data_IF_783563509587
#
_entry.id   IF_783563509587
#
_cell.length_a   1.000
_cell.length_b   1.000
_cell.length_c   1.000
_cell.angle_alpha   90.00
_cell.angle_beta   90.00
_cell.angle_gamma   90.00
#
_symmetry.space_group_name_H-M   'P 1'
#
loop_
_entity.id
_entity.type
_entity.pdbx_description
1 polymer ?
#
# COMPACT_ATOMS: atom_id res chain seq x y z
N UNK A 1 6.28 -19.72 -26.81
CA UNK A 1 5.66 -20.46 -25.93
C UNK A 1 4.24 -20.58 -25.34
N UNK A 2 3.60 -19.48 -25.61
CA UNK A 2 2.41 -19.25 -25.86
C UNK A 2 1.52 -19.53 -26.97
N UNK A 3 2.17 -19.29 -28.12
CA UNK A 3 1.96 -20.06 -29.54
C UNK A 3 1.21 -21.65 -29.43
N UNK A 4 2.38 -22.50 -28.37
CA UNK A 4 1.93 -24.07 -28.94
C UNK A 4 0.80 -24.67 -27.64
N UNK A 5 0.43 -23.57 -26.79
CA UNK A 5 -0.71 -23.68 -26.17
C UNK A 5 -2.27 -23.34 -26.85
N UNK A 6 -1.77 -22.44 -27.85
CA UNK A 6 -3.00 -21.77 -28.57
C UNK A 6 -3.49 -23.04 -29.23
N UNK A 7 -4.64 -22.92 -29.02
CA UNK A 7 -5.63 -23.88 -30.21
C UNK A 7 -5.78 -23.51 -32.09
N UNK A 8 -6.09 -24.30 -32.49
CA UNK A 8 -6.03 -24.01 -34.22
C UNK A 8 -4.35 -23.17 -34.53
N UNK A 9 -3.68 -23.28 -34.14
CA UNK A 9 -1.73 -22.75 -34.62
C UNK A 9 -1.50 -24.14 -35.25
N UNK A 10 -1.13 -24.10 -36.71
CA UNK A 10 -0.65 -24.56 -37.95
C UNK A 10 0.64 -25.46 -37.05
N UNK A 11 0.87 -26.89 -37.71
CA UNK A 11 1.77 -27.67 -37.16
C UNK A 11 3.60 -26.94 -37.90
N UNK A 12 3.34 -26.60 -38.92
CA UNK A 12 4.80 -25.98 -39.22
C UNK A 12 4.92 -24.57 -38.17
N UNK A 13 4.13 -23.86 -37.69
CA UNK A 13 3.92 -23.11 -36.74
C UNK A 13 5.15 -23.38 -35.36
N UNK A 14 4.40 -24.23 -35.00
CA UNK A 14 4.49 -25.05 -33.81
C UNK A 14 6.40 -25.48 -33.65
N UNK A 15 6.38 -26.25 -35.26
CA UNK A 15 7.89 -27.01 -35.16
C UNK A 15 8.65 -25.30 -35.81
N UNK A 16 8.62 -24.58 -36.04
CA UNK A 16 9.41 -23.18 -36.28
C UNK A 16 9.79 -23.14 -34.69
N UNK A 17 8.75 -23.03 -33.42
CA UNK A 17 8.46 -22.29 -32.30
C UNK A 17 9.81 -23.55 -31.43
N UNK A 18 9.35 -24.80 -31.88
CA UNK A 18 10.08 -25.52 -30.91
C UNK A 18 11.78 -25.48 -31.44
N UNK A 19 12.18 -25.29 -32.84
CA UNK A 19 13.38 -24.68 -33.55
C UNK A 19 13.95 -23.76 -32.87
N UNK A 20 13.44 -22.50 -32.59
CA UNK A 20 13.69 -21.11 -32.12
C UNK A 20 14.15 -21.38 -30.52
N UNK A 21 13.09 -21.94 -29.74
CA UNK A 21 13.18 -22.37 -28.77
C UNK A 21 14.85 -23.13 -28.64
N UNK A 22 14.91 -23.85 -28.98
CA UNK A 22 16.70 -24.43 -28.95
C UNK A 22 17.74 -23.97 -29.01
N UNK A 23 17.40 -22.97 -30.36
CA UNK A 23 18.42 -22.36 -30.72
C UNK A 23 18.73 -21.53 -29.48
N UNK A 24 17.54 -21.10 -28.11
CA UNK A 24 17.87 -19.28 -27.63
C UNK A 24 17.89 -20.30 -26.57
N UNK A 25 18.00 -21.93 -26.33
CA UNK A 25 18.57 -22.54 -25.21
C UNK A 25 20.20 -22.68 -25.68
N UNK A 26 20.50 -23.14 -26.64
CA UNK A 26 21.58 -23.22 -26.97
C UNK A 26 22.53 -21.52 -26.46
N UNK A 27 22.33 -20.81 -27.01
CA UNK A 27 22.41 -19.39 -26.59
C UNK A 27 22.72 -19.10 -24.72
N UNK A 28 21.24 -19.45 -24.27
CA UNK A 28 21.61 -19.28 -23.36
C UNK A 28 22.74 -19.93 -21.99
N UNK A 29 23.09 -21.27 -22.45
CA UNK A 29 23.75 -21.62 -22.31
C UNK A 29 25.40 -20.95 -22.59
N UNK A 30 25.69 -20.75 -23.70
CA UNK A 30 27.05 -19.45 -23.80
C UNK A 30 26.74 -18.75 -22.87
N UNK A 31 25.79 -17.96 -22.73
CA UNK A 31 25.60 -16.92 -21.82
C UNK A 31 25.79 -17.59 -20.42
N UNK A 32 25.95 -18.60 -19.96
CA UNK A 32 26.24 -18.75 -18.68
C UNK A 32 28.17 -18.77 -18.30
N UNK A 33 28.44 -18.94 -19.64
CA UNK A 33 30.17 -18.77 -19.96
C UNK A 33 30.66 -17.68 -20.26
N UNK A 34 30.11 -17.23 -20.99
CA UNK A 34 30.66 -15.78 -20.95
C UNK A 34 31.11 -15.31 -20.38
N UNK A 35 31.06 -14.92 -19.07
CA UNK A 35 31.36 -14.00 -17.88
C UNK A 35 32.85 -14.50 -17.58
N UNK A 36 33.47 -15.93 -17.80
CA UNK A 36 34.12 -16.84 -17.65
C UNK A 36 35.04 -16.51 -18.99
N UNK A 37 35.20 -16.44 -19.89
CA UNK A 37 35.98 -16.27 -21.11
C UNK A 37 36.09 -14.76 -21.56
N UNK A 38 35.06 -13.76 -21.41
CA UNK A 38 35.36 -12.35 -21.70
C UNK A 38 33.95 -12.06 -23.26
N UNK A 39 33.77 -13.22 -23.43
CA UNK A 39 32.74 -12.40 -24.46
C UNK A 39 31.43 -12.50 -24.94
N UNK A 40 31.19 -11.78 -25.66
CA UNK A 40 29.61 -10.71 -26.13
C UNK A 40 28.81 -11.58 -26.54
N UNK A 41 27.52 -12.02 -26.33
CA UNK A 41 26.61 -12.53 -26.81
C UNK A 41 25.79 -11.65 -27.38
N UNK A 42 25.64 -11.92 -28.55
CA UNK A 42 24.14 -11.44 -29.35
C UNK A 42 23.04 -12.32 -29.80
N UNK A 43 21.70 -11.82 -29.45
CA UNK A 43 20.42 -12.49 -30.13
C UNK A 43 20.31 -12.21 -31.43
N UNK A 44 20.53 -13.06 -31.70
CA UNK A 44 19.89 -13.10 -33.59
C UNK A 44 18.55 -12.36 -34.17
N UNK A 45 18.44 -11.65 -34.77
CA UNK A 45 16.87 -10.85 -34.94
C UNK A 45 15.85 -11.99 -35.09
N UNK A 46 16.16 -12.84 -35.51
CA UNK A 46 14.69 -13.67 -35.76
C UNK A 46 14.50 -14.74 -34.76
N UNK A 47 15.21 -14.62 -33.84
CA UNK A 47 14.99 -15.02 -32.56
C UNK A 47 13.89 -13.92 -31.59
N UNK A 48 13.94 -12.73 -31.99
CA UNK A 48 13.51 -11.69 -31.44
C UNK A 48 12.27 -11.90 -31.56
N UNK A 49 11.63 -11.31 -30.10
CA UNK A 49 9.74 -11.43 -30.91
C UNK A 49 9.28 -10.26 -31.35
N UNK A 50 8.41 -10.23 -32.05
CA UNK A 50 7.89 -9.46 -32.55
C UNK A 50 6.80 -8.58 -32.24
N UNK A 51 5.61 -9.36 -30.99
CA UNK A 51 4.73 -9.19 -30.81
C UNK A 51 4.59 -10.39 -29.11
N UNK A 52 3.67 -9.60 -27.90
CA UNK A 52 4.17 -9.92 -27.07
C UNK A 52 2.89 -10.86 -26.86
N UNK A 53 2.13 -11.66 -26.21
CA UNK A 53 1.19 -11.85 -25.29
C UNK A 53 0.47 -10.86 -24.76
N UNK A 54 -0.97 -10.83 -24.78
CA UNK A 54 -1.62 -9.49 -24.23
C UNK A 54 -1.55 -9.71 -22.35
N UNK A 55 -1.59 -10.79 -22.12
CA UNK A 55 -0.88 -10.90 -20.37
C UNK A 55 0.30 -10.70 -20.13
N UNK A 56 1.52 -10.52 -21.21
CA UNK A 56 2.56 -10.03 -20.47
C UNK A 56 2.45 -8.07 -20.69
N UNK A 57 1.42 -7.80 -20.96
CA UNK A 57 1.44 -6.10 -20.52
C UNK A 57 2.40 -5.37 -21.37
N UNK A 58 2.57 -6.13 -22.57
CA UNK A 58 3.70 -5.01 -23.36
C UNK A 58 3.55 -4.83 -24.87
N UNK A 59 4.15 -3.75 -25.47
CA UNK A 59 3.61 -3.32 -26.42
C UNK A 59 4.97 -4.03 -27.55
N UNK A 60 4.95 -4.34 -28.69
CA UNK A 60 3.18 -4.72 -29.27
C UNK A 60 2.69 -5.61 -29.04
N UNK A 61 1.07 -5.90 -28.31
CA UNK A 61 0.53 -6.56 -28.30
C UNK A 61 0.15 -7.66 -29.27
N UNK A 62 -0.71 -9.44 -29.08
CA UNK A 62 -1.84 -9.47 -29.64
C UNK A 62 -2.29 -10.32 -28.51
N UNK A 63 -3.91 -10.53 -28.64
CA UNK A 63 -4.57 -11.26 -28.01
C UNK A 63 -4.96 -12.47 -27.76
N UNK A 64 -3.95 -13.34 -26.82
CA UNK A 64 -3.98 -14.90 -26.87
C UNK A 64 -5.01 -15.60 -26.49
N UNK A 65 -5.36 -16.52 -26.87
CA UNK A 65 -6.34 -17.83 -26.75
C UNK A 65 -6.03 -18.82 -26.08
N UNK A 66 -5.04 -18.50 -25.95
CA UNK A 66 -4.24 -20.15 -25.06
C UNK A 66 -5.01 -20.19 -23.99
N UNK A 67 -4.56 -21.28 -23.02
CA UNK A 67 -4.84 -21.72 -21.77
C UNK A 67 -4.71 -20.59 -20.96
N UNK A 68 -3.69 -20.06 -21.05
CA UNK A 68 -2.87 -18.86 -20.25
C UNK A 68 -3.63 -17.08 -20.48
N UNK A 69 -3.96 -17.25 -22.05
CA UNK A 69 -5.05 -15.82 -21.96
C UNK A 69 -6.11 -15.98 -21.40
N UNK A 70 -6.79 -17.12 -21.39
CA UNK A 70 -7.59 -17.46 -20.72
C UNK A 70 -7.85 -17.15 -19.70
N UNK A 71 -6.96 -17.81 -19.02
CA UNK A 71 -6.56 -17.61 -17.00
C UNK A 71 -6.50 -15.78 -16.82
N UNK A 72 -5.78 -15.45 -17.38
CA UNK A 72 -5.44 -14.36 -17.65
C UNK A 72 -6.88 -13.17 -17.45
N UNK A 73 -7.56 -13.57 -18.55
CA UNK A 73 -8.94 -12.71 -18.94
C UNK A 73 -10.19 -12.93 -17.93
N UNK A 74 -10.00 -14.20 -17.03
CA UNK A 74 -10.88 -15.20 -16.09
C UNK A 74 -10.06 -14.17 -14.97
N UNK A 75 -9.44 -14.28 -14.73
CA UNK A 75 -8.76 -13.50 -13.34
C UNK A 75 -8.80 -11.97 -13.35
N UNK A 76 -8.66 -11.22 -14.55
CA UNK A 76 -8.93 -9.71 -14.85
C UNK A 76 -10.44 -9.48 -14.38
N UNK A 77 -11.04 -10.16 -15.53
CA UNK A 77 -12.78 -10.38 -14.81
C UNK A 77 -12.97 -9.94 -13.58
N UNK A 78 -12.47 -11.21 -13.00
CA UNK A 78 -13.13 -11.41 -11.58
C UNK A 78 -12.59 -10.13 -10.92
N UNK A 79 -11.19 -9.85 -11.19
CA UNK A 79 -11.05 -8.46 -10.20
C UNK A 79 -11.36 -7.31 -11.03
N UNK A 80 -11.97 -7.01 -11.85
CA UNK A 80 -13.08 -5.97 -12.64
C UNK A 80 -14.83 -6.19 -11.79
N UNK A 81 -15.23 -7.41 -11.48
CA UNK A 81 -16.24 -8.07 -10.98
C UNK A 81 -16.75 -8.09 -9.75
N UNK A 82 -14.99 -8.22 -8.96
CA UNK A 82 -15.33 -7.69 -7.42
C UNK A 82 -14.97 -6.33 -7.46
N UNK A 83 -16.34 -5.55 -7.47
CA UNK A 83 -16.40 -4.22 -7.38
C UNK A 83 -16.55 -4.67 -5.44
N UNK A 84 -15.40 -4.50 -5.21
CA UNK A 84 -15.18 -4.58 -3.65
C UNK A 84 -15.91 -3.21 -3.35
N UNK A 85 -17.19 -2.74 -2.67
CA UNK A 85 -17.74 -2.04 -2.36
C UNK A 85 -16.83 -1.55 -1.61
N UNK A 86 -16.96 0.14 -2.17
CA UNK A 86 -16.02 1.52 -1.07
C UNK A 86 -16.06 1.20 -0.29
N UNK A 87 -14.73 0.88 0.58
CA UNK A 87 -14.62 0.59 1.87
C UNK A 87 -15.00 2.13 2.67
N UNK A 88 -15.71 1.40 3.32
CA UNK A 88 -17.24 2.62 3.78
C UNK A 88 -16.28 3.13 5.11
N UNK A 89 -15.62 4.17 5.50
CA UNK A 89 -14.66 4.59 6.80
C UNK A 89 -16.02 4.65 7.77
N UNK A 90 -16.01 3.33 8.87
CA UNK A 90 -16.83 3.40 10.07
C UNK A 90 -15.94 3.68 11.05
N UNK A 91 -16.50 4.78 11.81
CA UNK A 91 -15.43 4.83 13.31
C UNK A 91 -15.83 3.63 14.14
N UNK A 92 -14.91 3.45 15.20
CA UNK A 92 -15.20 2.44 15.94
C UNK A 92 -15.73 3.39 17.44
N UNK A 93 -16.34 2.15 17.71
CA UNK A 93 -17.97 2.75 18.72
C UNK A 93 -17.49 3.12 19.96
N UNK A 94 -16.28 2.51 20.49
CA UNK A 94 -15.53 2.88 21.71
C UNK A 94 -14.49 4.13 22.05
N UNK A 95 -14.39 4.54 20.61
CA UNK A 95 -13.95 6.15 20.73
C UNK A 95 -15.27 7.35 20.62
N UNK A 96 -16.51 6.77 19.83
CA UNK A 96 -17.61 8.10 19.42
C UNK A 96 -18.49 8.06 20.31
N UNK A 97 -18.73 6.74 21.50
CA UNK A 97 -19.86 7.16 22.42
C UNK A 97 -19.03 7.59 23.57
N UNK A 98 -17.85 8.06 23.61
CA UNK A 98 -17.07 8.99 24.41
C UNK A 98 -17.55 10.62 25.01
N UNK A 99 -18.35 10.57 25.59
CA UNK A 99 -18.20 12.29 25.74
C UNK A 99 -17.43 13.22 26.42
N UNK A 100 -16.69 13.59 25.02
CA UNK A 100 -15.10 14.56 25.03
C UNK A 100 -15.90 16.01 25.14
N UNK A 101 -15.34 16.67 26.12
CA UNK A 101 -15.44 18.51 26.08
C UNK A 101 -15.40 19.07 25.13
N UNK A 102 -16.21 19.53 24.34
CA UNK A 102 -16.40 20.17 23.38
C UNK A 102 -15.09 21.31 22.78
N UNK A 103 -14.46 22.06 23.77
CA UNK A 103 -13.12 22.87 23.87
C UNK A 103 -11.91 21.96 23.16
N UNK A 104 -11.98 20.89 23.62
CA UNK A 104 -10.71 20.06 22.87
C UNK A 104 -11.27 19.76 21.37
N UNK A 105 -11.89 19.47 21.27
CA UNK A 105 -12.68 19.47 19.69
C UNK A 105 -12.60 20.43 18.79
N UNK A 106 -12.98 21.47 19.41
CA UNK A 106 -13.06 22.85 18.93
C UNK A 106 -11.57 23.30 18.58
N UNK A 107 -10.43 23.33 19.53
CA UNK A 107 -9.19 23.24 19.25
C UNK A 107 -8.45 22.53 18.30
N UNK A 108 -8.90 21.01 18.21
CA UNK A 108 -8.00 19.97 17.28
C UNK A 108 -9.16 20.33 15.92
N UNK A 109 -10.33 20.91 15.55
CA UNK A 109 -10.88 21.35 14.65
C UNK A 109 -9.89 22.12 13.65
N UNK A 110 -9.24 23.40 14.39
CA UNK A 110 -8.62 24.23 13.79
C UNK A 110 -6.88 23.48 13.85
N UNK A 111 -6.64 23.22 14.56
CA UNK A 111 -5.11 22.18 14.08
C UNK A 111 -5.08 21.23 13.08
N UNK A 112 -6.10 20.77 13.31
CA UNK A 112 -6.56 19.60 11.82
C UNK A 112 -6.50 20.27 10.82
N UNK A 113 -7.52 21.47 10.44
CA UNK A 113 -7.52 21.90 9.27
C UNK A 113 -6.10 22.83 9.00
N UNK A 114 -5.10 23.12 9.81
CA UNK A 114 -3.90 23.61 9.59
C UNK A 114 -2.36 22.44 9.10
N UNK A 115 -3.26 21.05 9.75
CA UNK A 115 -2.52 19.92 9.29
C UNK A 115 -2.36 20.03 7.96
N UNK A 116 -4.30 19.50 7.45
CA UNK A 116 -4.08 19.60 6.08
C UNK A 116 -3.67 20.77 5.01
N UNK A 117 -3.34 21.49 5.67
CA UNK A 117 -2.78 22.59 4.86
C UNK A 117 -1.44 22.35 4.43
N UNK A 118 -0.96 22.01 5.82
CA UNK A 118 0.85 22.16 5.10
C UNK A 118 0.84 20.38 4.76
N UNK A 119 0.05 19.25 4.76
CA UNK A 119 0.16 18.03 4.02
C UNK A 119 -0.20 18.28 2.88
N UNK A 120 -1.01 19.08 2.45
CA UNK A 120 -1.59 19.18 1.36
C UNK A 120 -0.08 19.95 -0.11
N UNK A 121 0.38 20.86 1.25
CA UNK A 121 1.92 21.71 0.84
C UNK A 121 2.84 20.49 0.48
N UNK A 122 2.99 19.80 1.38
CA UNK A 122 4.21 18.25 1.32
C UNK A 122 3.96 17.88 0.31
N UNK A 123 2.74 17.46 0.18
CA UNK A 123 2.34 16.73 -1.18
C UNK A 123 2.40 16.75 -2.56
N UNK A 124 2.59 18.15 -2.51
CA UNK A 124 3.11 18.83 -3.86
C UNK A 124 4.44 18.52 -4.62
N UNK A 125 5.51 18.10 -3.46
CA UNK A 125 7.36 17.91 -3.27
C UNK A 125 7.20 16.48 -4.38
N UNK A 126 7.95 16.55 -5.48
CA UNK A 126 8.44 16.18 -6.40
C UNK A 126 9.58 14.72 -5.66
N UNK A 127 10.27 15.34 -4.93
CA UNK A 127 11.04 13.98 -4.14
C UNK A 127 10.27 13.71 -2.75
N UNK A 128 10.71 12.41 -2.67
CA UNK A 128 9.57 11.40 -2.07
C UNK A 128 10.69 11.26 -0.52
N UNK A 129 11.54 11.86 -0.90
CA UNK A 129 12.56 11.67 0.45
C UNK A 129 12.24 12.57 1.30
N UNK A 130 12.48 14.11 1.33
CA UNK A 130 11.92 15.13 1.92
C UNK A 130 10.15 15.53 1.77
N UNK A 131 9.22 15.02 0.87
CA UNK A 131 8.55 14.33 1.08
C UNK A 131 8.11 13.56 2.94
N UNK A 132 8.48 12.50 3.08
CA UNK A 132 8.55 11.19 4.00
C UNK A 132 9.32 11.93 5.65
N UNK A 133 10.30 12.45 5.14
CA UNK A 133 11.08 13.53 5.87
C UNK A 133 9.96 14.80 6.52
N UNK A 134 9.27 15.42 5.27
CA UNK A 134 8.48 16.93 5.71
C UNK A 134 7.32 15.97 6.27
N UNK A 135 6.57 15.24 6.28
CA UNK A 135 5.22 14.48 6.99
C UNK A 135 6.10 13.66 8.31
N UNK A 136 7.45 13.14 8.71
CA UNK A 136 7.89 13.08 10.00
C UNK A 136 7.60 14.21 11.12
N UNK A 137 8.46 14.99 10.81
CA UNK A 137 8.70 16.54 11.52
C UNK A 137 7.13 17.26 11.78
N UNK A 138 5.92 16.96 10.56
CA UNK A 138 4.91 17.40 10.17
C UNK A 138 4.34 16.53 11.88
N UNK A 139 3.95 15.51 11.89
CA UNK A 139 3.51 14.50 12.43
C UNK A 139 3.80 14.91 14.20
N UNK A 140 5.70 15.10 14.11
CA UNK A 140 6.31 15.35 15.66
C UNK A 140 6.05 16.80 16.33
N UNK A 141 5.40 17.65 15.26
CA UNK A 141 4.87 18.44 15.93
C UNK A 141 3.28 18.66 16.65
N UNK A 142 2.58 17.73 16.00
CA UNK A 142 1.41 18.11 16.74
C UNK A 142 1.27 16.47 17.29
N UNK A 143 2.34 15.94 17.70
CA UNK A 143 2.54 14.78 18.71
C UNK A 143 2.73 15.69 20.15
N UNK A 144 3.81 16.49 19.86
CA UNK A 144 4.54 17.87 20.76
C UNK A 144 2.93 18.93 21.47
N UNK A 145 2.04 19.19 20.17
CA UNK A 145 1.01 19.82 21.04
C UNK A 145 0.15 19.13 21.87
N UNK A 146 -0.01 17.69 21.76
CA UNK A 146 -0.67 17.06 22.08
C UNK A 146 -0.24 16.49 23.89
N UNK A 147 0.76 16.04 23.43
CA UNK A 147 1.66 15.45 24.87
C UNK A 147 2.39 16.54 25.48
N UNK A 148 2.61 17.67 25.43
CA UNK A 148 3.73 18.54 25.80
C UNK A 148 5.35 17.62 26.13
N UNK A 149 5.17 16.99 25.13
CA UNK A 149 6.70 16.03 24.97
C UNK A 149 7.04 15.29 23.66
N UNK A 150 7.67 14.51 23.75
CA UNK A 150 8.22 14.07 22.55
C UNK A 150 7.00 12.70 21.89
N UNK A 151 6.67 11.86 22.95
CA UNK A 151 6.08 10.92 23.27
C UNK A 151 4.93 10.99 24.46
N UNK A 152 4.27 10.24 24.03
CA UNK A 152 2.94 9.59 25.22
C UNK A 152 3.13 9.39 26.80
N UNK A 153 4.72 8.18 26.44
CA UNK A 153 4.92 8.10 27.65
C UNK A 153 6.49 9.15 28.76
N UNK A 154 6.46 9.54 28.01
CA UNK A 154 7.35 10.87 28.20
C UNK A 154 6.52 12.52 29.17
N UNK A 155 5.23 12.07 28.89
CA UNK A 155 4.12 13.33 28.98
C UNK A 155 3.99 13.89 30.33
N UNK A 156 4.37 15.18 30.79
CA UNK A 156 4.17 15.14 32.16
C UNK A 156 2.54 15.35 32.41
N UNK A 157 1.31 15.43 31.76
CA UNK A 157 0.20 15.82 31.42
C UNK A 157 -0.55 14.36 32.33
N UNK A 158 -1.87 15.03 32.43
CA UNK A 158 -2.59 13.92 33.22
C UNK A 158 -3.06 12.46 32.28
N UNK A 159 -2.80 11.34 32.36
CA UNK A 159 -3.05 10.16 31.66
C UNK A 159 -4.91 10.44 30.91
N UNK A 160 -5.69 10.45 32.15
CA UNK A 160 -6.66 10.68 31.37
C UNK A 160 -7.10 11.97 30.92
N UNK A 161 -6.82 12.93 31.16
CA UNK A 161 -6.84 14.45 29.85
C UNK A 161 -6.36 13.49 28.83
N UNK A 162 -5.28 13.03 29.06
CA UNK A 162 -4.92 12.58 26.99
C UNK A 162 -5.56 11.74 26.62
N UNK A 163 -6.28 10.50 27.07
CA UNK A 163 -7.28 9.66 26.80
C UNK A 163 -8.33 10.68 26.64
N UNK A 164 -9.00 11.49 26.81
CA UNK A 164 -9.97 11.90 26.60
C UNK A 164 -9.56 13.46 25.32
N UNK A 165 -8.49 13.51 24.83
CA UNK A 165 -7.41 14.77 24.28
C UNK A 165 -7.83 13.75 23.10
N UNK A 166 -7.41 12.42 23.18
CA UNK A 166 -7.03 11.48 21.76
C UNK A 166 -8.57 10.88 21.23
N UNK A 167 -9.13 10.95 22.08
CA UNK A 167 -10.48 10.73 21.81
C UNK A 167 -11.36 11.92 21.15
N UNK A 168 -11.48 13.14 21.13
CA UNK A 168 -11.55 14.60 20.67
C UNK A 168 -10.82 14.34 19.13
N UNK A 169 -9.13 14.19 19.00
CA UNK A 169 -8.75 13.77 17.63
C UNK A 169 -9.70 12.87 16.60
N UNK A 170 -9.89 11.98 17.58
CA UNK A 170 -10.41 10.81 16.87
C UNK A 170 -11.94 11.13 16.14
N UNK A 171 -12.52 11.94 16.88
CA UNK A 171 -13.95 11.84 16.99
C UNK A 171 -13.82 13.10 15.63
N UNK A 172 -12.79 14.08 15.79
CA UNK A 172 -12.78 15.39 14.80
C UNK A 172 -12.36 14.85 13.13
N UNK A 173 -11.37 14.03 13.30
CA UNK A 173 -10.70 13.35 12.05
C UNK A 173 -11.94 12.35 11.36
N UNK A 174 -12.66 11.29 12.07
CA UNK A 174 -13.63 10.51 11.28
C UNK A 174 -15.13 11.16 11.19
N UNK A 175 -15.07 12.11 11.49
CA UNK A 175 -16.36 13.10 11.85
C UNK A 175 -15.87 13.86 9.91
N UNK A 176 -14.64 14.00 9.71
CA UNK A 176 -14.79 14.81 8.70
C UNK A 176 -14.50 13.95 7.34
N UNK A 177 -13.84 12.58 7.75
CA UNK A 177 -13.04 11.54 6.85
C UNK A 177 -14.40 10.78 6.28
N UNK A 178 -15.62 10.91 6.97
CA UNK A 178 -16.93 10.03 6.85
C UNK A 178 -17.32 10.82 5.73
N UNK A 179 -17.51 12.19 5.85
CA UNK A 179 -18.32 13.16 5.06
C UNK A 179 -17.53 12.85 3.20
N UNK A 180 -16.58 12.75 3.01
CA UNK A 180 -15.71 12.34 1.81
C UNK A 180 -15.41 10.65 1.85
N UNK A 181 -15.62 10.26 2.62
CA UNK A 181 -15.47 8.93 2.70
C UNK A 181 -13.73 8.56 2.54
N UNK A 182 -13.25 9.35 2.60
CA UNK A 182 -11.62 9.70 2.70
C UNK A 182 -10.66 8.67 3.85
N UNK A 183 -10.21 7.63 3.29
CA UNK A 183 -9.40 6.62 4.66
C UNK A 183 -8.17 7.36 4.86
N UNK A 184 -7.39 7.98 3.78
CA UNK A 184 -6.56 8.83 3.82
C UNK A 184 -6.24 9.13 4.93
N UNK A 185 -7.34 10.39 5.39
CA UNK A 185 -7.52 11.18 6.23
C UNK A 185 -7.51 10.63 7.54
N UNK A 186 -7.81 8.91 7.72
CA UNK A 186 -7.98 8.41 8.81
C UNK A 186 -7.03 8.31 9.81
N UNK A 187 -5.43 8.49 8.96
CA UNK A 187 -4.25 8.32 9.41
C UNK A 187 -4.31 9.00 10.23
N UNK A 188 -3.94 10.94 10.22
CA UNK A 188 -3.57 11.40 11.57
C UNK A 188 -3.80 11.00 12.74
N UNK A 189 -4.95 10.53 12.96
CA UNK A 189 -5.37 10.33 14.65
C UNK A 189 -4.44 9.09 14.99
N UNK A 190 -4.22 8.32 14.15
CA UNK A 190 -3.40 7.23 14.99
C UNK A 190 -2.06 7.44 14.72
N UNK A 191 -1.40 8.56 14.06
CA UNK A 191 -0.20 8.98 14.06
C UNK A 191 0.59 10.19 15.44
N UNK A 192 -0.63 11.12 15.35
CA UNK A 192 -0.66 11.61 16.58
C UNK A 192 -0.81 10.99 18.13
N UNK A 193 -2.15 10.60 18.22
CA UNK A 193 -3.02 10.05 19.17
C UNK A 193 -3.03 8.51 19.07
N UNK A 194 -2.38 8.08 18.51
CA UNK A 194 -2.32 6.71 18.28
C UNK A 194 -2.01 5.61 19.62
N UNK A 195 -1.09 6.24 20.20
CA UNK A 195 -0.35 5.14 21.68
C UNK A 195 -1.84 5.52 23.19
N UNK A 196 -1.96 6.81 22.50
CA UNK A 196 -3.11 7.37 23.42
C UNK A 196 -4.46 6.38 23.67
N UNK A 197 -5.22 6.06 22.29
CA UNK A 197 -5.95 5.42 21.95
C UNK A 197 -5.81 4.20 21.84
N UNK A 198 -4.50 3.33 22.01
CA UNK A 198 -4.48 2.13 22.12
C UNK A 198 -4.58 1.77 23.62
N UNK A 199 -4.30 2.62 24.49
CA UNK A 199 -4.27 2.21 25.67
C UNK A 199 -5.60 2.90 26.02
N UNK A 200 -6.56 3.51 25.78
CA UNK A 200 -7.62 3.71 25.95
C UNK A 200 -8.31 2.83 25.50
N UNK A 201 -8.36 1.70 24.41
CA UNK A 201 -9.11 0.86 23.81
C UNK A 201 -8.53 -0.44 24.99
N UNK A 202 -7.39 -0.66 24.98
CA UNK A 202 -7.15 -2.15 26.49
C UNK A 202 -7.79 -1.43 27.86
N UNK A 203 -8.16 -0.34 27.92
CA UNK A 203 -9.42 -0.20 29.31
C UNK A 203 -10.42 -0.58 28.95
N UNK A 204 -10.70 -0.20 28.03
CA UNK A 204 -12.53 -0.42 28.15
C UNK A 204 -12.14 -1.92 27.44
N UNK A 205 -11.74 -3.06 26.88
CA UNK A 205 -12.06 -3.89 27.30
C UNK A 205 -11.00 -5.00 27.87
N UNK A 206 -10.98 -4.31 29.27
CA UNK A 206 -10.68 -5.70 30.15
C UNK A 206 -9.16 -5.79 30.23
N UNK A 207 -8.16 -5.12 29.20
CA UNK A 207 -6.73 -5.39 29.07
C UNK A 207 -6.34 -7.09 29.18
N UNK A 208 -7.48 -7.72 27.76
CA UNK A 208 -6.33 -9.00 26.74
C UNK A 208 -5.38 -8.34 25.81
N UNK A 209 -4.27 -8.32 26.13
CA UNK A 209 -3.06 -7.88 26.08
C UNK A 209 -3.07 -9.18 24.75
N UNK A 210 -3.44 -9.27 23.68
CA UNK A 210 -2.96 -10.22 23.01
C UNK A 210 -1.15 -9.91 22.72
N UNK A 211 -0.11 -10.34 22.90
CA UNK A 211 1.27 -10.52 22.65
C UNK A 211 1.80 -10.65 21.27
N UNK A 212 1.72 -9.93 20.26
CA UNK A 212 1.88 -10.11 19.02
C UNK A 212 3.84 -10.18 18.92
N UNK A 213 4.53 -11.02 18.44
CA UNK A 213 5.54 -11.07 18.80
C UNK A 213 5.78 -10.04 17.38
N UNK A 214 6.78 -8.78 17.37
CA UNK A 214 7.32 -7.97 16.46
C UNK A 214 7.27 -8.21 14.92
N UNK A 215 7.73 -9.86 14.71
CA UNK A 215 7.79 -10.34 13.55
C UNK A 215 6.45 -10.54 12.57
N UNK A 216 5.69 -10.58 13.47
CA UNK A 216 4.57 -11.58 12.83
C UNK A 216 3.68 -9.85 12.46
N UNK A 217 3.84 -8.81 13.19
CA UNK A 217 3.31 -7.67 12.84
C UNK A 217 4.25 -6.74 11.41
N UNK A 218 5.12 -7.16 11.46
CA UNK A 218 6.08 -6.49 10.41
C UNK A 218 5.99 -6.78 8.97
N UNK A 219 5.87 -8.75 9.32
CA UNK A 219 4.91 -9.37 7.61
C UNK A 219 4.03 -9.14 7.57
N UNK A 220 2.92 -8.71 8.26
CA UNK A 220 1.54 -8.62 7.96
C UNK A 220 1.42 -7.41 7.18
N UNK A 221 2.38 -5.82 7.30
CA UNK A 221 2.72 -5.20 6.70
C UNK A 221 2.93 -4.90 5.88
N UNK A 222 4.01 -5.61 5.42
CA UNK A 222 4.99 -5.75 4.13
C UNK A 222 4.47 -6.43 3.42
N UNK A 223 3.19 -6.78 3.37
CA UNK A 223 1.95 -7.81 2.08
C UNK A 223 1.26 -6.55 1.91
N UNK A 224 1.35 -5.37 2.48
CA UNK A 224 0.10 -4.03 1.81
C UNK A 224 1.40 -2.95 1.40
N UNK A 225 2.40 -3.39 0.48
CA UNK A 225 3.24 -2.28 0.54
C UNK A 225 3.83 -2.94 -0.97
N UNK A 226 3.14 -3.87 -1.53
CA UNK A 226 3.49 -3.78 -3.03
C UNK A 226 2.56 -3.18 -4.11
#
# INVERSE_FOLDING_TARGET
MDRLLTPGVSQSEKDSVKIKMLELVDIYYWALDAPKTGDKINIPEHLMVKKYPHFLEREPSYNSISVLGNIYDLAKSQQESEIVPPIKVSPLKCFTEETVSEDYKCRWRDLYREYLIKSSSLCKLADQEARDHGFRELYQDYKRIMYDAEDFDASPRSHLELLNEACAIYQVVYERAMVGNEVSKCGFAWKVAGRALCELYLLKHGGERVTCLRSVLEDAFKKYRA
#
